data_IF_243603436332
#
_entry.id   IF_243603436332
#
_cell.length_a   1.000
_cell.length_b   1.000
_cell.length_c   1.000
_cell.angle_alpha   90.00
_cell.angle_beta   90.00
_cell.angle_gamma   90.00
#
_symmetry.space_group_name_H-M   'P 1'
#
loop_
_entity.id
_entity.type
_entity.pdbx_description
1 polymer ?
#
# COMPACT_ATOMS: atom_id res chain seq x y z
N UNK A 1 -6.22 29.91 -16.51
CA UNK A 1 -4.60 28.95 -15.93
C UNK A 1 -5.13 28.45 -14.14
N UNK A 2 -5.60 27.55 -14.07
CA UNK A 2 -6.04 26.72 -13.10
C UNK A 2 -5.29 26.11 -12.00
N UNK A 3 -4.27 27.04 -11.38
CA UNK A 3 -3.73 26.90 -10.71
C UNK A 3 -4.84 26.20 -9.16
N UNK A 4 -5.15 24.57 -9.05
CA UNK A 4 -6.37 24.24 -8.05
C UNK A 4 -6.00 24.53 -6.84
N UNK A 5 -5.84 25.74 -6.33
CA UNK A 5 -6.61 25.72 -4.64
C UNK A 5 -7.53 25.00 -4.36
N UNK A 6 -7.04 23.67 -3.68
CA UNK A 6 -7.99 22.66 -3.07
C UNK A 6 -7.25 21.62 -2.06
N UNK A 7 -8.18 21.03 -1.82
CA UNK A 7 -7.93 19.95 -0.66
C UNK A 7 -7.68 18.38 -1.34
N UNK A 8 -7.04 17.94 -1.39
CA UNK A 8 -6.61 16.68 -2.19
C UNK A 8 -6.69 15.14 -1.57
N UNK A 9 -7.09 14.29 -2.19
CA UNK A 9 -6.83 12.93 -1.79
C UNK A 9 -5.26 12.17 -2.00
N UNK A 10 -4.73 11.66 -1.19
CA UNK A 10 -3.96 10.50 -1.36
C UNK A 10 -3.95 9.90 -2.97
N UNK A 11 -5.14 8.88 -2.53
CA UNK A 11 -6.06 7.67 -2.96
C UNK A 11 -6.38 8.37 -4.68
N UNK A 12 -6.38 9.79 -4.57
CA UNK A 12 -6.84 10.53 -6.03
C UNK A 12 -5.37 10.83 -7.23
N UNK A 13 -4.46 11.00 -6.39
CA UNK A 13 -2.98 10.73 -6.77
C UNK A 13 -2.49 10.09 -7.15
N UNK A 14 -2.34 8.30 -6.45
CA UNK A 14 -1.71 7.28 -7.11
C UNK A 14 -2.37 6.69 -7.96
N UNK A 15 -1.55 6.36 -8.80
CA UNK A 15 -1.16 5.49 -10.44
C UNK A 15 -1.53 6.77 -11.05
N UNK A 16 -1.62 8.12 -11.34
CA UNK A 16 -1.74 8.71 -12.04
C UNK A 16 -0.91 9.19 -12.74
N UNK A 17 -0.40 9.23 -14.01
CA UNK A 17 0.70 9.78 -14.89
C UNK A 17 1.20 11.06 -14.57
N UNK A 18 2.61 10.90 -14.59
CA UNK A 18 3.05 12.18 -14.41
C UNK A 18 3.91 12.27 -16.05
N UNK A 19 3.18 14.11 -16.33
CA UNK A 19 4.11 14.58 -17.51
C UNK A 19 5.04 15.59 -17.08
N UNK A 20 5.76 15.53 -17.93
CA UNK A 20 6.64 16.83 -18.23
C UNK A 20 6.20 18.22 -18.72
N UNK A 21 5.91 19.15 -17.92
CA UNK A 21 5.40 20.08 -18.53
C UNK A 21 6.14 20.82 -19.95
N UNK A 22 7.54 20.66 -20.10
CA UNK A 22 7.58 21.40 -21.53
C UNK A 22 7.77 20.58 -22.39
N UNK A 23 7.91 18.99 -21.96
CA UNK A 23 8.41 17.95 -23.23
C UNK A 23 6.72 17.45 -23.64
N UNK A 24 6.23 17.60 -22.31
CA UNK A 24 4.22 16.89 -22.33
C UNK A 24 5.24 15.19 -22.55
N UNK A 25 6.31 14.88 -22.26
CA UNK A 25 6.35 13.14 -22.19
C UNK A 25 6.13 12.66 -21.38
N UNK A 26 5.17 11.46 -20.74
CA UNK A 26 5.29 10.78 -19.70
C UNK A 26 6.00 10.26 -18.98
N UNK A 27 6.61 10.66 -17.66
CA UNK A 27 7.73 10.05 -16.97
C UNK A 27 7.37 9.49 -16.23
N UNK A 28 6.38 8.50 -15.74
CA UNK A 28 5.76 7.64 -15.39
C UNK A 28 4.79 7.90 -14.67
N UNK A 29 4.31 7.01 -13.41
CA UNK A 29 2.91 7.25 -12.41
C UNK A 29 3.68 7.34 -11.13
N UNK A 30 2.75 7.99 -10.44
CA UNK A 30 2.32 8.25 -9.17
C UNK A 30 2.72 6.71 -8.48
N UNK A 31 3.47 6.51 -7.61
CA UNK A 31 3.60 4.91 -6.70
C UNK A 31 3.01 5.37 -5.32
N UNK A 32 3.94 6.49 -4.67
CA UNK A 32 3.38 6.50 -3.11
C UNK A 32 3.21 8.59 -3.16
N UNK A 33 3.01 8.61 -2.24
CA UNK A 33 3.60 10.28 -1.03
C UNK A 33 4.38 10.12 -0.75
N UNK A 34 5.67 11.10 -0.92
CA UNK A 34 6.74 11.13 0.13
C UNK A 34 6.36 12.30 1.59
N UNK A 35 5.86 12.26 2.60
CA UNK A 35 5.50 12.86 3.41
C UNK A 35 6.32 12.89 5.04
N UNK A 36 6.46 14.37 5.74
CA UNK A 36 7.29 14.24 6.52
C UNK A 36 5.86 14.53 7.96
N UNK A 37 6.21 13.07 8.57
CA UNK A 37 5.34 12.52 10.05
C UNK A 37 5.13 13.32 10.97
N UNK A 38 6.33 13.80 11.42
CA UNK A 38 6.22 14.85 12.59
C UNK A 38 5.48 16.46 12.36
N UNK A 39 5.56 16.86 11.08
CA UNK A 39 4.96 18.09 9.95
C UNK A 39 3.62 17.98 9.77
N UNK A 40 3.16 16.32 9.81
CA UNK A 40 1.95 16.25 8.92
C UNK A 40 1.98 17.27 7.36
N UNK A 41 3.21 16.36 6.48
CA UNK A 41 2.90 17.44 5.43
C UNK A 41 3.43 16.80 4.28
N UNK A 42 2.81 16.55 3.03
CA UNK A 42 3.55 15.66 2.21
C UNK A 42 4.44 16.78 1.53
N UNK A 43 5.55 15.87 1.55
CA UNK A 43 7.05 16.74 0.86
C UNK A 43 7.13 16.88 -0.55
N UNK A 44 6.64 15.36 -1.04
CA UNK A 44 6.89 15.12 -2.56
C UNK A 44 6.05 13.73 -2.85
N UNK A 45 6.28 13.85 -4.01
CA UNK A 45 5.94 12.35 -5.01
C UNK A 45 6.93 11.35 -5.52
N UNK A 46 6.55 10.22 -5.26
CA UNK A 46 7.31 9.00 -5.40
C UNK A 46 7.13 8.34 -6.60
N UNK A 47 7.85 8.34 -7.87
CA UNK A 47 6.78 7.90 -9.16
C UNK A 47 8.19 6.21 -9.35
N UNK A 48 7.52 5.73 -10.17
CA UNK A 48 8.02 4.85 -10.67
C UNK A 48 8.52 4.98 -12.69
N UNK A 49 9.76 5.52 -12.69
CA UNK A 49 10.16 5.62 -14.08
C UNK A 49 9.81 4.51 -14.90
N UNK A 50 9.25 4.30 -16.49
CA UNK A 50 9.95 3.12 -17.60
C UNK A 50 8.71 2.07 -17.25
N UNK A 51 8.31 1.56 -18.17
CA UNK A 51 7.45 0.30 -18.83
C UNK A 51 7.30 -0.86 -17.75
N UNK A 52 8.93 -1.03 -17.59
CA UNK A 52 8.93 -2.47 -16.35
C UNK A 52 8.82 -2.18 -15.04
N UNK A 53 8.44 -1.58 -14.37
CA UNK A 53 8.98 -1.41 -12.75
C UNK A 53 10.06 -0.49 -12.25
N UNK A 54 10.69 0.22 -13.58
CA UNK A 54 12.11 0.79 -13.09
C UNK A 54 12.08 1.32 -12.20
N UNK A 55 13.43 2.31 -12.01
CA UNK A 55 13.99 2.83 -10.19
C UNK A 55 12.90 4.09 -10.30
N UNK A 56 12.49 4.11 -8.58
CA UNK A 56 11.89 5.21 -7.85
C UNK A 56 12.86 6.19 -7.72
N UNK A 57 11.46 7.12 -8.08
CA UNK A 57 12.58 8.72 -8.58
C UNK A 57 11.48 9.80 -7.36
N UNK A 58 11.77 10.45 -7.15
CA UNK A 58 11.05 11.08 -6.31
C UNK A 58 11.29 13.17 -6.84
N UNK A 59 9.82 13.46 -6.55
CA UNK A 59 9.87 15.19 -7.21
C UNK A 59 9.18 15.55 -5.47
N UNK A 60 9.58 16.74 -5.44
CA UNK A 60 9.60 17.63 -4.89
C UNK A 60 8.10 18.52 -4.68
N UNK A 61 7.10 18.54 -4.16
CA UNK A 61 5.87 19.54 -4.19
C UNK A 61 6.08 20.51 -4.96
N UNK A 62 6.91 21.33 -4.53
CA UNK A 62 7.49 22.70 -5.11
C UNK A 62 7.48 22.23 -6.67
N UNK A 63 7.68 21.04 -7.42
CA UNK A 63 8.11 20.42 -9.04
C UNK A 63 7.00 20.35 -9.48
N UNK A 64 5.55 20.07 -8.85
CA UNK A 64 4.49 20.07 -9.53
C UNK A 64 3.92 21.51 -9.84
N UNK A 65 3.27 21.98 -11.18
CA UNK A 65 3.10 22.93 -11.52
C UNK A 65 1.44 22.95 -11.56
N UNK A 66 1.03 21.91 -12.04
CA UNK A 66 -0.68 21.62 -12.14
C UNK A 66 -1.22 20.00 -11.86
N UNK A 67 -2.40 19.93 -11.07
CA UNK A 67 -2.26 18.74 -10.98
C UNK A 67 -3.93 19.05 -11.79
N UNK A 68 -3.80 18.14 -13.50
CA UNK A 68 -4.69 17.72 -13.96
C UNK A 68 -6.12 16.51 -13.50
N UNK A 69 -6.95 17.13 -14.02
CA UNK A 69 -8.10 15.66 -13.98
C UNK A 69 -7.39 14.50 -13.82
N UNK A 70 -6.02 13.87 -15.35
CA UNK A 70 -5.89 12.90 -15.78
C UNK A 70 -4.69 12.84 -15.74
N UNK A 71 -3.73 13.84 -15.13
CA UNK A 71 -2.51 13.95 -14.89
C UNK A 71 -1.78 15.16 -14.36
N UNK A 72 -0.67 14.52 -13.53
CA UNK A 72 0.37 15.58 -12.98
C UNK A 72 0.92 16.49 -14.00
N UNK A 73 1.40 17.83 -14.21
CA UNK A 73 2.23 18.29 -14.33
C UNK A 73 3.22 18.90 -13.54
N UNK A 74 4.60 18.12 -14.39
CA UNK A 74 5.66 18.81 -13.55
C UNK A 74 6.78 19.50 -14.08
N UNK A 75 7.28 20.20 -13.46
CA UNK A 75 8.97 20.79 -14.33
C UNK A 75 10.07 20.08 -13.65
N UNK A 76 10.96 19.06 -14.24
CA UNK A 76 12.18 18.55 -13.76
C UNK A 76 13.04 19.77 -13.77
N UNK A 77 13.34 20.38 -13.93
CA UNK A 77 14.33 21.64 -13.96
C UNK A 77 14.38 22.25 -12.25
N UNK A 78 15.41 21.25 -11.78
CA UNK A 78 15.61 21.35 -11.19
C UNK A 78 16.23 20.15 -9.84
N UNK A 79 17.20 20.00 -9.05
CA UNK A 79 17.81 19.57 -8.13
C UNK A 79 16.63 18.64 -7.39
N UNK A 80 17.00 17.32 -7.57
CA UNK A 80 15.80 16.32 -6.38
C UNK A 80 16.74 16.06 -5.70
N UNK A 81 16.69 17.00 -4.30
CA UNK A 81 17.09 16.93 -2.96
C UNK A 81 17.09 15.39 -2.51
N UNK A 82 18.15 14.41 -2.52
CA UNK A 82 17.81 12.75 -1.90
C UNK A 82 17.81 13.06 -0.63
N UNK A 83 17.93 14.46 0.35
CA UNK A 83 18.03 14.55 1.16
C UNK A 83 16.80 14.90 2.56
N UNK A 84 15.98 14.83 1.81
CA UNK A 84 14.32 14.85 2.45
C UNK A 84 14.34 14.03 3.26
N UNK A 85 14.19 13.80 4.90
CA UNK A 85 14.04 12.94 6.11
C UNK A 85 12.23 12.28 5.79
N UNK A 86 12.15 12.21 5.18
CA UNK A 86 10.28 11.87 4.34
C UNK A 86 10.80 10.38 4.83
N UNK A 87 9.28 9.85 5.28
CA UNK A 87 9.13 9.14 6.42
C UNK A 87 7.85 8.45 4.35
N UNK A 88 7.70 7.16 4.38
CA UNK A 88 6.68 6.79 4.11
C UNK A 88 5.03 7.23 4.66
N UNK A 89 4.08 7.14 3.77
CA UNK A 89 2.70 7.84 4.11
C UNK A 89 2.09 6.64 5.18
N UNK A 90 1.68 7.72 6.63
CA UNK A 90 0.64 6.81 7.31
C UNK A 90 -0.08 6.06 6.38
N UNK A 91 -0.40 6.02 5.33
CA UNK A 91 -1.24 4.88 4.86
C UNK A 91 -1.46 3.85 4.68
N UNK A 92 -2.02 2.73 5.48
CA UNK A 92 -1.87 1.87 6.07
C UNK A 92 -1.59 1.21 7.35
N UNK A 93 -0.94 2.17 8.22
CA UNK A 93 -0.80 2.28 9.84
C UNK A 93 -1.46 1.96 10.65
N UNK A 94 -1.98 1.14 11.47
CA UNK A 94 -3.34 0.67 12.59
C UNK A 94 -3.61 2.10 13.40
N UNK A 95 -4.62 2.14 13.35
CA UNK A 95 -5.01 3.42 14.56
C UNK A 95 -5.58 2.65 15.70
N UNK A 96 -4.99 3.11 16.50
CA UNK A 96 -4.77 2.50 17.89
C UNK A 96 -5.63 3.62 19.17
N UNK A 97 -6.54 3.38 20.10
CA UNK A 97 -6.43 4.18 21.09
C UNK A 97 -5.24 4.31 22.01
N UNK A 98 -5.17 5.44 22.60
CA UNK A 98 -3.88 5.52 24.40
C UNK A 98 -4.56 4.62 25.29
N UNK A 99 -5.96 4.25 25.20
CA UNK A 99 -6.56 3.70 26.12
C UNK A 99 -6.17 1.81 25.60
N UNK A 100 -5.26 1.40 24.54
CA UNK A 100 -4.98 0.48 24.01
C UNK A 100 -5.41 -0.40 23.19
N UNK A 101 -6.71 0.21 22.62
CA UNK A 101 -8.29 -0.07 21.38
C UNK A 101 -7.61 0.01 20.36
N UNK A 102 -7.60 -1.45 19.14
CA UNK A 102 -7.40 -0.90 18.39
C UNK A 102 -8.91 -0.76 17.84
N UNK A 103 -8.99 0.48 16.57
CA UNK A 103 -10.03 1.03 16.12
C UNK A 103 -10.20 1.09 14.81
N UNK A 104 -9.25 0.83 13.86
CA UNK A 104 -9.14 0.84 12.02
C UNK A 104 -7.69 0.86 11.49
N UNK A 105 -7.95 1.01 10.42
CA UNK A 105 -6.55 1.39 9.47
C UNK A 105 -6.84 2.59 8.54
N UNK A 106 -5.73 3.28 8.82
CA UNK A 106 -5.59 4.90 7.77
C UNK A 106 -5.70 3.97 6.24
N UNK A 107 -6.62 4.32 5.36
CA UNK A 107 -6.73 4.32 4.46
C UNK A 107 -6.40 5.26 3.16
N UNK A 108 -6.66 6.61 3.48
CA UNK A 108 -6.05 7.88 3.11
C UNK A 108 -6.17 8.81 3.55
N UNK A 109 -5.92 10.38 3.02
CA UNK A 109 -5.50 11.34 3.67
C UNK A 109 -6.04 12.75 3.32
N UNK A 110 -6.29 13.36 3.33
CA UNK A 110 -6.65 15.14 3.05
C UNK A 110 -5.55 16.10 2.80
N UNK A 111 -5.02 16.85 1.90
CA UNK A 111 -3.92 17.49 2.06
C UNK A 111 -3.83 18.55 1.57
N UNK A 112 -3.60 20.20 1.63
CA UNK A 112 -3.45 21.16 0.55
C UNK A 112 -2.15 21.04 -1.04
N UNK A 113 -2.79 21.15 -1.86
CA UNK A 113 -2.02 21.03 -2.96
C UNK A 113 -1.14 21.75 -3.17
N UNK A 114 -0.77 23.05 -2.46
CA UNK A 114 0.16 23.66 -2.63
C UNK A 114 1.21 23.68 -1.64
N UNK A 115 0.78 23.79 -0.30
CA UNK A 115 1.20 23.84 1.18
C UNK A 115 1.51 22.19 1.47
N UNK A 116 0.94 21.55 0.92
CA UNK A 116 1.29 19.78 1.26
C UNK A 116 0.88 19.48 3.15
N UNK A 117 0.20 20.89 3.45
CA UNK A 117 -0.32 20.47 4.71
C UNK A 117 -1.40 19.29 4.74
N UNK A 118 -1.53 18.10 5.44
CA UNK A 118 -2.17 17.15 5.61
C UNK A 118 -3.24 17.77 6.82
N UNK A 119 -4.25 17.59 6.31
CA UNK A 119 -5.75 18.22 7.17
C UNK A 119 -6.27 17.31 7.98
N UNK A 120 -6.50 15.90 7.17
CA UNK A 120 -6.73 15.04 8.34
C UNK A 120 -6.39 13.82 7.43
N UNK A 121 -6.82 13.13 7.99
CA UNK A 121 -6.59 11.16 8.01
C UNK A 121 -7.86 10.70 7.65
N UNK A 122 -7.95 9.73 6.75
CA UNK A 122 -9.52 8.37 6.66
C UNK A 122 -8.68 7.63 7.57
N UNK A 123 -9.30 7.25 7.98
CA UNK A 123 -9.45 5.32 8.79
C UNK A 123 -10.78 4.74 8.65
N UNK A 124 -10.63 3.86 8.19
CA UNK A 124 -11.75 2.59 8.04
C UNK A 124 -11.79 1.94 9.06
N UNK A 125 -12.75 1.95 9.88
CA UNK A 125 -12.86 1.24 11.30
C UNK A 125 -14.46 0.27 10.92
N UNK A 126 -14.43 -0.95 11.60
CA UNK A 126 -15.33 -1.86 11.46
C UNK A 126 -15.70 -2.71 12.84
N UNK A 127 -17.11 -2.45 13.21
CA UNK A 127 -17.05 -3.64 14.64
C UNK A 127 -16.45 -2.80 15.78
N UNK A 128 -16.47 -1.51 16.43
CA UNK A 128 -15.30 -0.64 17.58
C UNK A 128 -16.59 -0.60 18.00
N UNK A 129 -16.57 -0.05 19.38
CA UNK A 129 -17.41 -0.11 20.63
C UNK A 129 -18.44 1.13 20.22
N UNK A 130 -19.33 1.09 19.64
CA UNK A 130 -20.54 1.83 19.11
C UNK A 130 -20.15 2.62 18.18
N UNK A 131 -19.29 2.53 17.39
CA UNK A 131 -19.24 3.01 15.81
C UNK A 131 -19.72 1.98 14.53
N UNK A 132 -20.16 2.47 13.42
CA UNK A 132 -20.85 1.73 12.21
C UNK A 132 -19.47 1.49 11.23
N UNK A 133 -19.79 0.34 10.77
CA UNK A 133 -18.56 0.10 9.58
C UNK A 133 -18.54 1.25 8.86
N UNK A 134 -17.80 2.03 8.53
CA UNK A 134 -17.23 3.32 7.83
C UNK A 134 -15.85 3.88 7.57
N UNK A 135 -15.44 5.08 6.79
CA UNK A 135 -14.24 5.69 6.89
C UNK A 135 -14.74 6.68 7.77
N UNK A 136 -13.92 7.38 8.92
CA UNK A 136 -14.28 8.51 9.30
C UNK A 136 -12.75 9.29 9.10
N UNK A 137 -13.01 10.53 9.80
CA UNK A 137 -12.15 11.35 9.47
C UNK A 137 -11.88 11.90 11.27
N UNK A 138 -10.45 12.06 10.68
CA UNK A 138 -9.49 11.61 11.73
C UNK A 138 -8.50 13.24 11.69
N UNK A 139 -8.32 14.34 12.38
CA UNK A 139 -7.54 15.58 12.70
C UNK A 139 -6.22 15.05 12.34
N UNK A 140 -5.20 15.57 11.65
CA UNK A 140 -3.67 15.32 11.97
C UNK A 140 -3.55 15.66 13.23
N UNK A 141 -3.20 16.99 13.86
CA UNK A 141 -3.18 17.13 14.81
C UNK A 141 -3.44 16.24 16.53
N UNK A 142 -4.36 15.51 16.22
CA UNK A 142 -4.83 14.30 17.25
C UNK A 142 -4.20 13.36 17.03
N UNK A 143 -2.98 13.11 15.81
CA UNK A 143 -2.26 11.84 16.06
C UNK A 143 -0.91 12.24 16.72
N UNK A 144 -0.74 11.15 17.39
CA UNK A 144 0.46 10.68 18.12
C UNK A 144 1.15 9.59 17.41
N UNK A 145 2.42 9.41 16.76
CA UNK A 145 2.63 8.13 15.69
C UNK A 145 3.98 7.68 16.96
N UNK A 146 4.22 6.68 18.33
CA UNK A 146 5.09 6.02 18.69
C UNK A 146 5.24 5.05 17.79
N UNK A 147 5.04 4.50 16.63
CA UNK A 147 5.56 3.33 16.11
C UNK A 147 5.78 3.09 14.68
N UNK A 148 6.59 2.41 14.53
CA UNK A 148 6.86 1.78 12.84
C UNK A 148 5.14 1.95 11.82
N UNK A 149 4.08 1.50 12.91
CA UNK A 149 3.17 0.80 12.01
C UNK A 149 1.53 1.52 12.92
N UNK A 150 1.85 2.09 13.45
CA UNK A 150 0.36 2.52 14.29
C UNK A 150 0.61 3.95 14.22
N UNK A 151 -0.56 4.50 14.44
CA UNK A 151 -1.13 5.75 15.12
C UNK A 151 -1.56 5.65 16.08
N UNK A 152 -1.56 6.32 17.37
CA UNK A 152 -2.43 6.66 18.57
C UNK A 152 -3.20 8.05 18.48
N UNK A 153 -4.06 7.80 18.85
CA UNK A 153 -5.08 8.71 18.63
C UNK A 153 -6.09 8.55 20.22
N UNK A 154 -6.24 9.70 21.10
CA UNK A 154 -6.51 9.87 22.39
C UNK A 154 -8.39 8.97 21.93
N UNK A 155 -8.92 8.34 23.07
CA UNK A 155 -10.40 7.69 22.96
C UNK A 155 -11.67 8.40 22.35
N UNK A 156 -11.69 10.16 23.22
CA UNK A 156 -12.44 10.81 22.86
C UNK A 156 -12.64 11.25 21.45
N UNK A 157 -11.36 11.86 20.76
CA UNK A 157 -10.89 11.90 19.36
C UNK A 157 -12.14 11.14 18.50
N UNK A 158 -11.23 9.50 19.13
CA UNK A 158 -11.72 8.59 17.94
C UNK A 158 -13.47 8.26 17.84
N UNK A 159 -13.92 8.62 19.01
CA UNK A 159 -15.29 8.11 19.06
C UNK A 159 -16.44 9.41 18.63
N UNK A 160 -15.84 10.48 18.45
CA UNK A 160 -16.38 12.00 17.96
C UNK A 160 -15.92 12.11 16.70
N UNK A 161 -15.32 11.27 15.92
CA UNK A 161 -14.56 11.09 14.89
C UNK A 161 -15.87 11.54 13.90
N UNK A 162 -16.03 12.50 12.80
CA UNK A 162 -17.21 12.75 11.98
C UNK A 162 -17.03 11.45 10.47
N UNK A 163 -18.13 10.98 10.53
CA UNK A 163 -18.25 10.10 9.13
C UNK A 163 -17.98 10.39 8.51
N UNK A 164 -17.17 9.99 7.03
CA UNK A 164 -16.33 10.82 5.86
C UNK A 164 -17.94 10.20 4.81
N UNK A 165 -17.51 8.67 4.62
CA UNK A 165 -18.77 7.83 4.25
C UNK A 165 -18.87 6.71 4.66
N UNK A 166 -19.33 5.79 4.29
CA UNK A 166 -20.14 4.97 4.70
C UNK A 166 -19.57 3.60 4.19
N UNK A 167 -19.20 2.24 4.96
CA UNK A 167 -18.11 1.40 4.53
C UNK A 167 -18.23 0.60 3.22
N UNK A 168 -16.36 0.70 2.66
CA UNK A 168 -16.56 -0.03 1.73
C UNK A 168 -17.18 -1.39 1.22
N UNK A 169 -17.80 -2.12 2.78
CA UNK A 169 -18.62 -3.44 2.20
C UNK A 169 -20.07 -2.64 1.57
N UNK A 170 -20.62 -1.76 1.98
CA UNK A 170 -21.90 -1.46 1.25
C UNK A 170 -21.80 -0.91 -0.14
N UNK A 171 -20.40 -0.55 -0.51
CA UNK A 171 -20.40 -0.53 -1.74
C UNK A 171 -19.80 -1.96 -2.71
N UNK A 172 -18.92 -2.60 -1.62
CA UNK A 172 -19.04 -4.13 -2.65
C UNK A 172 -20.07 -5.08 -2.26
N UNK A 173 -20.86 -4.59 -1.70
CA UNK A 173 -22.36 -5.48 -1.69
C UNK A 173 -23.08 -4.84 -2.68
N UNK A 174 -23.07 -3.28 -3.06
CA UNK A 174 -23.68 -3.45 -4.36
C UNK A 174 -23.03 -3.46 -5.80
N UNK A 175 -21.94 -3.84 -5.56
CA UNK A 175 -21.04 -3.78 -7.06
C UNK A 175 -20.84 -5.59 -7.36
N UNK A 176 -21.23 -6.25 -5.84
CA UNK A 176 -20.83 -8.09 -5.80
C UNK A 176 -22.44 -7.87 -6.66
N UNK A 177 -23.72 -7.52 -6.52
CA UNK A 177 -25.42 -7.59 -6.53
C UNK A 177 -25.29 -7.29 -8.27
N UNK A 178 -24.43 -5.64 -8.54
CA UNK A 178 -24.60 -5.86 -9.65
C UNK A 178 -23.75 -6.50 -11.03
N UNK A 179 -22.35 -6.88 -10.32
CA UNK A 179 -21.66 -8.39 -10.79
C UNK A 179 -22.83 -9.41 -11.04
N UNK A 180 -23.23 -9.55 -10.08
CA UNK A 180 -24.22 -10.98 -9.86
C UNK A 180 -25.48 -10.80 -11.03
N UNK A 181 -25.66 -9.95 -11.37
CA UNK A 181 -27.13 -9.42 -11.72
C UNK A 181 -26.29 -9.94 -13.58
N UNK A 182 -25.24 -9.16 -13.85
CA UNK A 182 -24.31 -9.12 -15.04
C UNK A 182 -24.15 -10.14 -15.13
N UNK A 183 -23.59 -11.18 -14.49
CA UNK A 183 -23.25 -12.88 -14.64
C UNK A 183 -24.14 -13.71 -14.94
N UNK A 184 -25.64 -13.12 -14.33
CA UNK A 184 -26.57 -14.46 -14.68
C UNK A 184 -27.38 -13.60 -16.31
N UNK A 185 -27.35 -12.46 -16.32
CA UNK A 185 -28.09 -11.98 -18.15
C UNK A 185 -26.60 -12.61 -19.09
N UNK A 186 -25.69 -12.84 -18.83
CA UNK A 186 -24.34 -13.15 -19.43
C UNK A 186 -24.87 -14.91 -19.67
N UNK A 187 -24.92 -15.59 -18.75
CA UNK A 187 -25.12 -16.73 -18.38
C UNK A 187 -26.70 -17.05 -19.60
N UNK A 188 -27.71 -16.16 -19.53
CA UNK A 188 -28.57 -16.59 -20.12
C UNK A 188 -28.79 -16.38 -21.82
N UNK A 189 -27.73 -15.46 -21.87
CA UNK A 189 -27.24 -14.87 -23.55
C UNK A 189 -26.83 -16.05 -23.75
N UNK A 190 -25.72 -16.91 -22.82
CA UNK A 190 -25.21 -18.00 -23.38
C UNK A 190 -26.02 -19.13 -23.96
N UNK A 191 -27.05 -19.13 -23.07
CA UNK A 191 -27.51 -20.40 -23.11
C UNK A 191 -28.95 -20.18 -24.19
N UNK A 192 -29.18 -19.13 -24.46
CA UNK A 192 -29.53 -18.55 -25.64
C UNK A 192 -29.27 -18.67 -26.77
N UNK A 193 -27.95 -18.27 -27.29
CA UNK A 193 -26.79 -18.68 -27.71
C UNK A 193 -26.42 -20.02 -28.20
N UNK A 194 -26.22 -20.87 -27.21
CA UNK A 194 -26.26 -22.24 -27.21
C UNK A 194 -27.39 -22.99 -27.98
N UNK A 195 -27.97 -22.73 -27.35
CA UNK A 195 -29.44 -22.98 -28.41
C UNK A 195 -29.51 -22.93 -29.69
N UNK A 196 -29.68 -21.68 -29.75
CA UNK A 196 -29.21 -21.30 -31.02
C UNK A 196 -28.62 -21.75 -31.91
N UNK A 197 -27.06 -21.92 -31.02
CA UNK A 197 -26.10 -22.59 -32.13
C UNK A 197 -26.25 -24.46 -32.48
N UNK A 198 -27.07 -24.84 -31.18
CA UNK A 198 -27.33 -26.29 -31.02
C UNK A 198 -28.28 -26.74 -32.68
N UNK A 199 -29.20 -25.65 -32.72
CA UNK A 199 -30.00 -25.84 -33.73
C UNK A 199 -29.42 -25.68 -35.10
N UNK A 200 -28.91 -24.40 -35.14
CA UNK A 200 -28.04 -24.66 -36.49
C UNK A 200 -26.50 -26.06 -36.46
N UNK A 201 -26.27 -26.42 -35.18
CA UNK A 201 -25.54 -27.53 -35.29
C UNK A 201 -26.17 -28.76 -36.03
N UNK A 202 -27.34 -28.63 -35.59
CA UNK A 202 -28.08 -30.00 -36.43
C UNK A 202 -27.97 -30.01 -38.10
N UNK A 203 -28.17 -28.93 -38.38
CA UNK A 203 -28.27 -28.53 -40.13
C UNK A 203 -27.13 -28.71 -40.35
N UNK A 204 -25.78 -28.56 -39.65
CA UNK A 204 -24.25 -28.71 -40.21
C UNK A 204 -24.01 -30.18 -40.46
N UNK A 205 -24.09 -31.18 -38.95
CA UNK A 205 -24.24 -32.25 -38.61
C UNK A 205 -25.24 -33.39 -40.08
N UNK A 206 -26.18 -32.88 -39.83
CA UNK A 206 -26.78 -33.48 -41.32
C UNK A 206 -26.21 -33.61 -43.25
N UNK A 207 -25.44 -31.84 -43.12
CA UNK A 207 -24.72 -31.91 -44.73
C UNK A 207 -22.98 -32.22 -44.15
N UNK A 208 -22.36 -32.62 -42.66
CA UNK A 208 -21.55 -33.14 -43.00
C UNK A 208 -21.69 -34.73 -43.56
N UNK A 209 -23.02 -35.43 -43.19
CA UNK A 209 -22.91 -36.81 -43.07
C UNK A 209 -23.14 -37.17 -44.25
N UNK A 210 -23.56 -36.35 -45.15
CA UNK A 210 -23.86 -36.78 -47.05
C UNK A 210 -22.26 -36.33 -47.39
N UNK A 211 -21.84 -35.26 -47.13
CA UNK A 211 -20.05 -35.29 -47.49
C UNK A 211 -19.05 -36.29 -46.55
N UNK A 212 -19.44 -36.85 -45.73
CA UNK A 212 -18.59 -37.47 -44.86
C UNK A 212 -17.75 -38.76 -45.18
N UNK A 213 -17.97 -39.74 -46.33
CA UNK A 213 -17.93 -40.51 -47.07
C UNK A 213 -16.03 -40.68 -47.66
N UNK A 214 -15.74 -38.91 -47.81
CA UNK A 214 -14.46 -38.76 -48.19
C UNK A 214 -13.50 -38.02 -47.76
N UNK A 215 -14.09 -37.24 -46.54
CA UNK A 215 -13.03 -36.60 -45.56
C UNK A 215 -12.36 -37.39 -44.54
N UNK A 216 -13.00 -38.52 -44.31
CA UNK A 216 -12.93 -38.93 -42.86
C UNK A 216 -11.12 -39.88 -42.44
N UNK A 217 -10.58 -39.79 -43.94
CA UNK A 217 -9.25 -40.36 -43.45
C UNK A 217 -8.25 -38.95 -43.47
N UNK A 218 -8.37 -37.94 -44.39
CA UNK A 218 -7.34 -36.68 -43.65
C UNK A 218 -7.36 -36.03 -42.29
N UNK A 219 -8.80 -36.65 -41.57
CA UNK A 219 -9.43 -36.08 -40.51
C UNK A 219 -8.48 -36.64 -39.58
N UNK A 220 -8.75 -38.32 -39.92
CA UNK A 220 -7.83 -39.17 -38.70
C UNK A 220 -6.62 -39.21 -38.43
N UNK A 221 -5.96 -38.25 -39.83
CA UNK A 221 -4.01 -38.59 -39.62
C UNK A 221 -3.91 -36.96 -39.01
N UNK A 222 -5.08 -35.81 -38.83
CA UNK A 222 -4.70 -34.88 -38.57
C UNK A 222 -5.25 -34.55 -36.66
N UNK A 223 -6.13 -35.15 -36.66
CA UNK A 223 -6.33 -35.65 -35.41
C UNK A 223 -5.56 -36.63 -34.51
N UNK A 224 -4.70 -37.70 -35.05
CA UNK A 224 -3.50 -38.26 -34.44
C UNK A 224 -2.69 -37.62 -34.06
N UNK A 225 -1.91 -36.50 -35.39
CA UNK A 225 -1.14 -35.48 -35.30
C UNK A 225 -1.37 -34.65 -34.28
N UNK A 226 -2.65 -33.91 -34.21
CA UNK A 226 -2.47 -32.70 -32.97
C UNK A 226 -2.64 -33.74 -31.36
N UNK A 227 -3.39 -34.87 -31.52
CA UNK A 227 -3.10 -35.73 -30.25
C UNK A 227 -2.03 -35.87 -29.86
N UNK A 228 -1.02 -36.26 -30.64
CA UNK A 228 0.76 -35.93 -30.23
C UNK A 228 1.38 -34.78 -29.68
N UNK A 229 0.95 -33.70 -30.58
CA UNK A 229 1.26 -32.29 -30.13
C UNK A 229 1.00 -32.01 -28.78
N UNK A 230 -0.48 -32.70 -28.68
CA UNK A 230 -1.11 -31.98 -27.12
C UNK A 230 -0.46 -32.49 -26.32
N UNK A 231 0.05 -34.10 -25.97
CA UNK A 231 0.28 -35.02 -25.37
C UNK A 231 2.08 -34.21 -25.15
N UNK A 232 2.49 -33.71 -26.00
CA UNK A 232 4.28 -33.35 -25.95
C UNK A 232 3.80 -32.34 -25.16
N UNK A 233 3.24 -31.19 -25.39
CA UNK A 233 2.89 -30.39 -24.88
C UNK A 233 2.55 -30.35 -23.00
N UNK A 234 1.80 -31.23 -23.33
CA UNK A 234 0.85 -31.73 -21.97
C UNK A 234 2.53 -32.28 -20.83
N UNK A 235 3.16 -32.77 -21.53
CA UNK A 235 4.96 -33.83 -20.88
C UNK A 235 6.08 -32.53 -20.80
N UNK A 236 6.12 -31.35 -21.48
CA UNK A 236 6.64 -30.16 -21.49
C UNK A 236 6.15 -29.65 -20.19
N UNK A 237 4.66 -29.54 -19.71
CA UNK A 237 3.83 -28.60 -19.05
C UNK A 237 4.62 -29.25 -17.57
N UNK A 238 4.13 -30.45 -17.33
CA UNK A 238 4.34 -31.74 -16.48
C UNK A 238 5.84 -31.36 -15.85
N UNK A 239 6.97 -31.49 -16.95
CA UNK A 239 8.17 -31.47 -16.48
C UNK A 239 8.55 -30.14 -15.91
N UNK A 240 7.77 -28.75 -16.55
CA UNK A 240 8.16 -27.25 -15.94
C UNK A 240 7.79 -27.08 -14.61
N UNK A 241 6.51 -28.06 -14.59
CA UNK A 241 5.34 -27.61 -13.43
C UNK A 241 6.43 -28.84 -12.35
N UNK A 242 7.37 -29.42 -12.82
CA UNK A 242 8.01 -30.35 -11.41
C UNK A 242 9.38 -29.69 -11.15
N UNK A 243 9.65 -29.05 -11.87
CA UNK A 243 10.75 -28.19 -11.57
C UNK A 243 10.71 -27.19 -10.65
N UNK A 244 9.76 -26.76 -11.34
CA UNK A 244 9.10 -25.30 -10.29
C UNK A 244 8.92 -26.08 -8.83
N UNK A 245 8.19 -27.15 -8.47
CA UNK A 245 7.77 -27.72 -7.31
C UNK A 245 9.24 -28.12 -6.90
N UNK A 246 10.78 -28.61 -7.53
CA UNK A 246 12.16 -28.93 -6.85
C UNK A 246 12.62 -27.45 -6.59
N UNK A 247 12.26 -26.46 -7.49
CA UNK A 247 13.21 -25.24 -6.85
C UNK A 247 12.50 -24.33 -5.85
N UNK A 248 11.41 -24.83 -5.65
CA UNK A 248 10.61 -24.66 -4.09
C UNK A 248 10.89 -24.89 -2.91
N UNK A 249 11.12 -26.41 -3.06
CA UNK A 249 11.78 -27.47 -2.14
C UNK A 249 12.94 -27.45 -2.06
N UNK A 250 13.68 -26.58 -2.74
CA UNK A 250 15.22 -26.45 -2.29
C UNK A 250 15.22 -25.08 -1.59
N UNK A 251 14.10 -24.18 -1.39
CA UNK A 251 14.43 -23.15 -0.79
C UNK A 251 13.60 -23.13 0.76
N UNK A 252 13.33 -24.74 1.16
CA UNK A 252 13.00 -24.68 2.58
C UNK A 252 13.92 -25.82 3.19
N UNK A 253 15.40 -24.85 3.06
CA UNK A 253 16.37 -25.74 4.01
C UNK A 253 16.31 -24.17 5.05
N UNK A 254 16.13 -24.33 6.38
CA UNK A 254 16.36 -23.28 7.32
C UNK A 254 17.64 -22.98 7.05
N UNK A 255 18.63 -22.15 7.76
CA UNK A 255 20.03 -22.12 7.55
C UNK A 255 20.69 -22.63 8.85
N UNK A 256 21.46 -23.59 8.11
CA UNK A 256 22.01 -24.29 9.00
C UNK A 256 23.41 -23.30 9.58
N UNK A 257 23.31 -22.90 10.57
CA UNK A 257 24.56 -21.62 10.92
C UNK A 257 25.18 -22.71 11.32
N UNK A 258 26.60 -22.77 9.96
CA UNK A 258 28.06 -23.40 10.50
C UNK A 258 28.71 -22.15 11.11
N UNK A 259 28.31 -22.55 12.81
CA UNK A 259 29.59 -21.70 13.40
C UNK A 259 30.48 -22.37 13.75
N UNK A 260 31.76 -21.93 12.84
CA UNK A 260 32.89 -22.30 13.11
C UNK A 260 33.25 -21.82 14.51
N UNK A 261 33.90 -22.99 14.99
CA UNK A 261 34.27 -23.31 16.79
C UNK A 261 35.56 -22.03 16.93
N UNK A 262 35.22 -20.69 17.23
CA UNK A 262 35.96 -19.73 17.97
C UNK A 262 35.66 -20.29 19.61
N UNK A 263 36.73 -20.76 20.45
CA UNK A 263 37.07 -20.95 21.05
C UNK A 263 36.44 -20.12 22.33
N UNK A 264 35.66 -21.33 23.34
CA UNK A 264 34.49 -21.19 24.21
C UNK A 264 35.93 -20.08 25.23
N UNK A 265 35.60 -18.57 25.63
CA UNK A 265 36.27 -17.53 26.75
C UNK A 265 34.74 -18.01 27.86
N UNK A 266 35.11 -18.56 29.20
CA UNK A 266 34.41 -18.76 30.04
C UNK A 266 34.31 -17.01 30.43
N UNK A 267 32.79 -16.82 31.23
CA UNK A 267 32.46 -15.33 31.64
C UNK A 267 33.23 -15.97 33.19
N UNK A 268 34.41 -14.53 33.30
CA UNK A 268 34.73 -14.59 34.54
C UNK A 268 33.35 -14.31 35.75
N UNK A 269 33.08 -14.84 36.67
CA UNK A 269 32.17 -14.02 37.76
C UNK A 269 32.70 -12.65 38.17
N UNK A 270 31.32 -11.47 38.33
CA UNK A 270 31.93 -10.56 38.95
C UNK A 270 32.63 -9.97 40.04
N UNK A 271 33.10 -9.44 40.27
CA UNK A 271 34.04 -9.04 42.10
C UNK A 271 32.95 -8.28 42.53
N UNK A 272 32.61 -9.39 44.13
CA UNK A 272 31.77 -8.97 45.06
C UNK A 272 31.85 -6.98 45.45
N UNK A 273 30.85 -6.10 45.50
CA UNK A 273 30.89 -5.06 45.86
C UNK A 273 31.32 -5.38 47.38
N UNK A 274 32.47 -4.76 47.78
CA UNK A 274 32.97 -4.26 49.07
C UNK A 274 32.16 -2.99 49.73
N UNK A 275 31.90 -3.00 50.97
CA UNK A 275 31.31 -1.70 51.40
C UNK A 275 32.21 -0.52 52.30
N UNK A 276 32.15 0.46 52.03
CA UNK A 276 32.79 1.89 52.47
C UNK A 276 31.88 2.18 53.04
N UNK A 277 31.74 1.87 54.27
CA UNK A 277 31.07 2.61 55.84
C UNK A 277 32.13 4.20 56.04
N UNK A 278 31.51 5.08 55.95
CA UNK A 278 31.83 6.45 56.52
C UNK A 278 32.72 6.68 57.23
N UNK A 279 33.51 7.92 56.94
CA UNK A 279 34.02 9.19 57.79
C UNK A 279 34.08 10.01 57.22
N UNK A 280 33.92 11.12 57.91
CA UNK A 280 34.87 12.51 58.51
C UNK A 280 34.42 13.28 57.17
N UNK A 281 33.09 14.48 57.59
CA UNK A 281 32.98 15.81 57.40
C UNK A 281 34.29 16.75 58.33
N UNK A 282 34.31 17.78 57.99
CA UNK A 282 33.28 18.53 57.36
C UNK A 282 33.97 19.98 56.67
N UNK A 283 32.81 20.73 56.23
CA UNK A 283 32.58 21.93 55.46
C UNK A 283 31.45 22.62 54.89
N UNK A 284 30.81 23.42 55.73
CA UNK A 284 29.68 23.87 55.98
C UNK A 284 30.46 25.64 56.66
N UNK A 285 29.77 26.90 55.79
CA UNK A 285 28.83 26.94 54.75
C UNK A 285 28.69 28.28 54.33
N UNK A 286 28.06 28.07 52.91
CA UNK A 286 27.76 29.47 52.25
C UNK A 286 26.32 29.67 52.14
N UNK A 287 25.87 30.98 53.21
CA UNK A 287 24.91 31.65 53.40
C UNK A 287 24.38 32.12 52.05
N UNK A 288 23.05 31.71 51.47
CA UNK A 288 22.27 32.36 50.35
C UNK A 288 21.72 34.28 51.44
N UNK A 289 22.35 35.56 51.14
CA UNK A 289 22.11 36.31 51.41
C UNK A 289 20.63 37.11 50.52
N UNK A 290 19.69 37.42 51.80
CA UNK A 290 18.74 37.96 50.79
C UNK A 290 18.46 39.32 51.14
N UNK A 291 18.20 39.88 49.84
CA UNK A 291 17.28 41.33 49.62
C UNK A 291 17.41 42.44 50.99
N UNK A 292 18.09 43.40 50.38
CA UNK A 292 18.12 45.00 50.71
C UNK A 292 17.63 45.44 49.67
N UNK A 293 16.30 46.03 50.12
CA UNK A 293 15.43 46.66 49.14
C UNK A 293 15.91 48.28 49.75
N UNK A 294 15.33 49.01 48.72
CA UNK A 294 15.41 50.75 48.92
C UNK A 294 16.60 51.42 49.03
N UNK A 295 16.48 52.68 48.47
CA UNK A 295 15.76 53.69 47.87
C UNK A 295 16.80 54.96 47.19
N UNK A 296 16.47 55.94 47.30
CA UNK A 296 14.74 56.85 46.27
C UNK A 296 15.09 57.74 45.11
N UNK A 297 13.99 58.58 44.59
CA UNK A 297 13.87 59.59 43.88
C UNK A 297 14.78 59.87 42.51
#
# INVERSE_FOLDING_TARGET
>A
MSIQEGVLKYSELINRPILDLRTTEELGRVDNLSTVEDAHRVAGIIYKSGFLGGQKKTLLLSQIRAIGPDALMVNTDGETDEQIKSGESLVGHEVWTDGGSRIGKITDFLFDGQTGVISHYLFAASGWSGITDGTYLLEASAITTPGKKRVIVNEAVAKSSTLYSEGLKQRLGTALEQAKERSQSLTDQLKERTAALGEQAKGLVDQAKERGQVLGEQAKERAAALGEQARELADQAIERGQSLVESTQERLHPPTTDVEATVVEEPQPLPPAEPVDSSVTPSEPLEPQPKDPHTPH
#
